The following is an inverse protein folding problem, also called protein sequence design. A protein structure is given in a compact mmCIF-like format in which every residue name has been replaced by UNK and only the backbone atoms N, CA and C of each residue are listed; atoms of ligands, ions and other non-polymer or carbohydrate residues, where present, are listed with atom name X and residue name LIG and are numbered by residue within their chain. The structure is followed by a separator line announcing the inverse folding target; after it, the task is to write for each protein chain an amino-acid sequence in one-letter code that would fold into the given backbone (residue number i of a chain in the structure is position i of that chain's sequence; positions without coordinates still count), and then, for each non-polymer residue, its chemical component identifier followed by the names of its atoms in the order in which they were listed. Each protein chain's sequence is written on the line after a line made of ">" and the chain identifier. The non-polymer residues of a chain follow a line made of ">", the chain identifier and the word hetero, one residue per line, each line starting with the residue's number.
data_IF_043752168121
#
_entry.id   IF_043752168121
#
_cell.length_a   1.000
_cell.length_b   1.000
_cell.length_c   1.000
_cell.angle_alpha   90.00
_cell.angle_beta   90.00
_cell.angle_gamma   90.00
#
_symmetry.space_group_name_H-M   'P 1'
#
loop_
_entity.id
_entity.type
_entity.pdbx_description
1 polymer ?
#
# COMPACT_ATOMS: atom_id res chain seq x y z
N UNK A 1 -20.06 15.48 15.23
CA UNK A 1 -20.51 14.48 14.41
C UNK A 1 -18.93 13.86 13.69
N UNK A 2 -18.29 12.70 13.26
CA UNK A 2 -17.33 12.75 13.07
C UNK A 2 -17.30 12.27 11.72
N UNK A 3 -16.26 12.28 10.92
CA UNK A 3 -15.89 11.75 9.47
C UNK A 3 -15.38 11.80 9.07
N UNK A 4 -14.35 11.64 9.92
CA UNK A 4 -12.74 10.86 9.85
C UNK A 4 -12.79 10.02 10.79
N UNK A 5 -11.90 8.84 11.15
CA UNK A 5 -11.05 8.35 11.87
C UNK A 5 -9.84 7.46 11.37
N UNK A 6 -8.64 8.20 12.10
CA UNK A 6 -7.03 7.58 11.76
C UNK A 6 -6.55 7.53 12.95
N UNK A 7 -6.55 6.06 13.36
CA UNK A 7 -5.72 5.51 14.24
C UNK A 7 -4.57 4.86 13.53
N UNK A 8 -3.91 5.14 12.58
CA UNK A 8 -3.24 4.66 11.97
C UNK A 8 -1.78 3.96 12.77
N UNK A 9 -1.26 2.77 12.50
CA UNK A 9 0.25 2.77 13.18
C UNK A 9 0.73 2.58 14.31
N UNK A 10 -0.79 2.64 15.74
CA UNK A 10 -0.26 2.40 16.68
C UNK A 10 -0.13 1.02 17.12
N UNK A 11 -0.60 1.08 18.66
CA UNK A 11 -0.27 -0.38 19.48
C UNK A 11 -1.67 -0.65 19.60
N UNK A 12 -2.74 -0.05 19.45
CA UNK A 12 -4.05 -0.67 19.89
C UNK A 12 -4.33 -2.13 19.96
N UNK A 13 -5.18 -2.29 20.64
CA UNK A 13 -4.97 -4.10 20.75
C UNK A 13 -6.71 -4.68 21.17
N UNK A 14 -7.16 -5.78 21.29
CA UNK A 14 -8.27 -6.11 21.68
C UNK A 14 -9.32 -5.96 20.29
N UNK A 15 -10.45 -6.32 20.50
CA UNK A 15 -11.55 -6.54 19.21
C UNK A 15 -11.70 -4.87 19.10
N UNK A 16 -12.22 -5.08 17.52
CA UNK A 16 -12.91 -3.81 17.06
C UNK A 16 -14.27 -3.78 17.88
N UNK A 17 -14.86 -2.52 18.75
CA UNK A 17 -16.15 -2.74 19.01
C UNK A 17 -17.19 -2.61 18.28
N UNK A 18 -18.67 -2.89 18.18
CA UNK A 18 -19.65 -2.87 17.40
C UNK A 18 -20.02 -1.53 17.23
N UNK A 19 -19.94 -0.40 17.99
CA UNK A 19 -20.21 0.80 18.53
C UNK A 19 -19.46 1.45 16.90
N UNK A 20 -17.91 1.08 16.61
CA UNK A 20 -17.39 1.80 15.22
C UNK A 20 -18.72 1.92 14.19
N UNK A 21 -19.72 1.41 14.37
CA UNK A 21 -21.19 1.46 13.30
C UNK A 21 -21.50 2.77 13.85
N UNK A 22 -21.71 3.26 14.87
CA UNK A 22 -22.18 4.71 15.39
C UNK A 22 -22.29 5.63 14.22
N UNK A 23 -21.03 6.12 13.80
CA UNK A 23 -20.52 7.49 13.33
C UNK A 23 -21.38 7.16 11.82
N UNK A 24 -22.80 7.69 12.03
CA UNK A 24 -23.62 7.60 10.47
C UNK A 24 -22.68 8.64 9.30
N UNK A 25 -21.75 9.56 9.82
CA UNK A 25 -21.19 10.65 8.83
C UNK A 25 -20.18 10.29 8.60
N UNK A 26 -19.28 9.20 9.13
CA UNK A 26 -18.09 8.74 8.45
C UNK A 26 -17.78 8.39 7.16
N UNK A 27 -17.01 9.13 6.48
CA UNK A 27 -16.29 9.18 5.38
C UNK A 27 -15.04 8.01 5.08
N UNK A 28 -13.87 8.59 6.33
CA UNK A 28 -12.97 7.89 6.53
C UNK A 28 -12.59 7.31 7.70
N UNK A 29 -11.98 6.03 7.45
CA UNK A 29 -11.71 4.86 8.76
C UNK A 29 -10.23 4.18 8.43
N UNK A 30 -9.37 4.73 9.00
CA UNK A 30 -8.05 3.53 9.24
C UNK A 30 -7.75 3.27 10.28
N UNK A 31 -7.63 1.92 10.44
CA UNK A 31 -6.99 1.44 11.81
C UNK A 31 -6.50 0.75 11.50
N UNK A 32 -5.45 0.58 10.11
CA UNK A 32 -4.14 -0.04 9.81
C UNK A 32 -3.30 0.22 10.92
N UNK A 33 -2.27 -1.10 10.64
CA UNK A 33 -0.82 -1.15 11.40
C UNK A 33 -1.02 -0.84 12.76
N UNK A 34 -2.08 -1.82 13.31
CA UNK A 34 -2.32 -2.15 14.87
C UNK A 34 -1.74 -3.47 15.52
N UNK A 35 -2.50 -3.57 16.69
CA UNK A 35 -2.53 -5.24 17.13
C UNK A 35 -4.43 -5.77 17.18
N UNK A 36 -4.83 -4.84 16.39
CA UNK A 36 -6.34 -5.19 16.93
C UNK A 36 -7.07 -6.90 16.83
N UNK A 37 -7.52 -7.75 17.02
CA UNK A 37 -8.26 -8.74 17.09
C UNK A 37 -9.31 -8.98 16.90
N UNK A 38 -9.87 -10.37 16.90
CA UNK A 38 -11.12 -11.04 16.55
C UNK A 38 -11.65 -10.95 15.21
N UNK A 39 -12.90 -10.61 15.15
CA UNK A 39 -13.74 -10.22 14.03
C UNK A 39 -13.80 -9.14 13.53
N UNK A 40 -14.22 -8.92 12.22
CA UNK A 40 -14.90 -7.14 12.03
C UNK A 40 -16.14 -7.08 11.98
N UNK A 41 -16.61 -6.28 13.48
CA UNK A 41 -18.09 -6.39 13.42
C UNK A 41 -19.11 -6.07 12.15
N UNK A 42 -20.11 -6.50 12.12
CA UNK A 42 -21.17 -6.01 11.15
C UNK A 42 -21.63 -4.82 10.85
N UNK A 43 -21.82 -4.48 12.64
CA UNK A 43 -22.23 -3.02 12.30
C UNK A 43 -21.13 -2.09 11.58
N UNK A 44 -20.71 -2.16 10.92
CA UNK A 44 -19.78 -1.51 9.88
C UNK A 44 -20.73 -1.02 9.03
N UNK A 45 -21.66 -1.72 8.16
CA UNK A 45 -22.58 -1.10 7.81
C UNK A 45 -23.40 0.17 7.30
N UNK A 46 -23.52 0.40 9.26
CA UNK A 46 -24.04 1.52 9.60
C UNK A 46 -23.38 3.23 9.36
N UNK A 47 -21.79 3.04 8.50
CA UNK A 47 -21.27 3.69 8.03
C UNK A 47 -21.86 4.19 6.20
N UNK A 48 -22.99 4.68 6.41
CA UNK A 48 -23.41 4.15 4.79
C UNK A 48 -22.43 5.41 4.18
N UNK A 49 -21.91 6.21 4.29
CA UNK A 49 -21.35 7.52 3.98
C UNK A 49 -19.52 6.94 3.71
N UNK A 50 -18.90 5.95 4.03
CA UNK A 50 -17.54 5.48 3.84
C UNK A 50 -17.02 5.12 2.51
N UNK A 51 -16.11 5.87 2.52
CA UNK A 51 -15.71 5.69 1.07
C UNK A 51 -14.46 5.22 1.16
N UNK A 52 -13.67 4.97 1.85
CA UNK A 52 -12.49 4.55 2.26
C UNK A 52 -12.50 3.95 3.71
N UNK A 53 -11.85 2.79 3.78
CA UNK A 53 -11.82 1.51 4.77
C UNK A 53 -10.47 1.20 4.49
N UNK A 54 -9.94 1.00 5.63
CA UNK A 54 -8.52 0.31 5.71
C UNK A 54 -8.34 -0.18 7.21
N UNK A 55 -8.38 -1.51 7.16
CA UNK A 55 -7.94 -2.04 8.22
C UNK A 55 -6.49 -3.30 8.03
N UNK A 56 -6.09 -3.00 7.32
CA UNK A 56 -4.68 -3.74 7.14
C UNK A 56 -3.31 -4.08 8.36
N UNK A 57 -2.80 -4.85 8.23
CA UNK A 57 -1.66 -5.15 8.92
C UNK A 57 -2.34 -5.03 10.57
N UNK A 58 -3.18 -5.83 10.80
CA UNK A 58 -3.88 -6.21 12.26
C UNK A 58 -4.14 -7.60 12.15
N UNK A 59 -4.61 -8.41 13.30
CA UNK A 59 -5.08 -9.64 13.43
C UNK A 59 -6.22 -9.89 13.50
N UNK A 60 -7.06 -9.64 12.79
CA UNK A 60 -8.25 -10.21 12.42
C UNK A 60 -8.38 -11.26 11.91
N UNK A 61 -9.84 -12.05 11.90
CA UNK A 61 -9.73 -13.32 11.84
C UNK A 61 -10.64 -13.63 11.73
N UNK A 62 -11.75 -14.91 11.30
CA UNK A 62 -12.35 -15.37 11.07
C UNK A 62 -12.85 -15.46 9.68
N UNK A 63 -14.42 -14.46 9.22
CA UNK A 63 -15.03 -14.03 8.60
C UNK A 63 -15.06 -12.23 8.05
N UNK A 64 -14.69 -11.94 6.64
CA UNK A 64 -15.62 -11.05 6.01
C UNK A 64 -16.97 -10.96 6.50
N UNK A 65 -17.60 -10.25 7.11
CA UNK A 65 -19.07 -9.73 7.13
C UNK A 65 -19.80 -9.38 6.04
N UNK A 66 -20.81 -10.40 6.03
CA UNK A 66 -21.75 -9.83 4.47
C UNK A 66 -22.08 -8.44 4.23
N UNK A 67 -22.15 -7.63 6.01
CA UNK A 67 -22.55 -6.41 5.95
C UNK A 67 -22.02 -5.70 5.14
N UNK A 68 -20.92 -5.61 5.06
CA UNK A 68 -19.79 -4.74 4.76
C UNK A 68 -19.88 -4.52 2.97
N UNK A 69 -20.51 -5.57 2.52
CA UNK A 69 -21.23 -5.06 1.10
C UNK A 69 -22.17 -4.33 1.10
N UNK A 70 -22.94 -3.78 2.42
CA UNK A 70 -23.93 -2.90 2.14
C UNK A 70 -23.45 -1.09 2.04
N UNK A 71 -22.00 -1.29 2.31
CA UNK A 71 -21.57 0.21 2.42
C UNK A 71 -21.05 0.62 0.48
N UNK A 72 -22.51 0.58 0.20
CA UNK A 72 -22.52 1.25 -1.23
C UNK A 72 -21.53 2.46 -1.98
N UNK A 73 -21.44 3.43 -0.83
CA UNK A 73 -20.84 4.55 -1.13
C UNK A 73 -19.25 4.22 -0.99
N UNK A 74 -18.47 2.61 -0.38
CA UNK A 74 -17.05 2.56 -0.54
C UNK A 74 -16.79 2.53 -1.98
N UNK A 75 -16.08 3.69 -2.05
CA UNK A 75 -15.48 4.18 -4.05
C UNK A 75 -13.84 3.56 -3.69
N UNK A 76 -13.48 4.28 -3.12
CA UNK A 76 -12.01 4.64 -2.83
C UNK A 76 -11.43 3.47 -2.56
N UNK A 77 -11.46 3.08 -1.22
CA UNK A 77 -10.21 1.70 -1.03
C UNK A 77 -11.37 1.23 -0.31
N UNK A 78 -11.20 -0.57 0.10
CA UNK A 78 -11.28 -1.42 0.98
C UNK A 78 -9.74 -2.49 0.97
N UNK A 79 -9.28 -1.83 1.87
CA UNK A 79 -8.16 -2.87 2.36
C UNK A 79 -7.91 -3.64 3.59
N UNK A 80 -8.08 -4.92 3.57
CA UNK A 80 -8.13 -5.95 4.68
C UNK A 80 -7.10 -6.85 4.63
N UNK A 81 -5.77 -6.43 3.73
CA UNK A 81 -4.96 -7.24 3.68
C UNK A 81 -3.50 -7.26 5.23
N UNK A 82 -3.08 -8.35 5.23
CA UNK A 82 -2.18 -8.81 6.34
C UNK A 82 -3.06 -8.76 7.65
N UNK A 83 -4.15 -9.72 7.61
CA UNK A 83 -4.49 -9.84 8.65
C UNK A 83 -4.52 -11.73 8.65
N UNK A 84 -5.42 -12.40 9.76
CA UNK A 84 -5.45 -13.59 9.83
C UNK A 84 -7.08 -14.24 9.23
N UNK A 85 -7.57 -13.61 8.54
CA UNK A 85 -9.03 -13.84 7.92
C UNK A 85 -8.49 -15.03 7.39
N UNK A 86 -9.90 -15.94 7.54
CA UNK A 86 -9.73 -17.46 7.46
C UNK A 86 -10.79 -18.13 6.67
N UNK A 87 -12.14 -17.53 6.37
CA UNK A 87 -13.07 -17.63 5.53
C UNK A 87 -13.00 -17.58 3.75
N UNK A 88 -13.91 -18.32 3.36
CA UNK A 88 -14.45 -17.57 2.00
C UNK A 88 -14.62 -16.00 1.74
N UNK A 89 -14.60 -15.81 0.67
CA UNK A 89 -14.42 -14.10 0.46
C UNK A 89 -16.54 -14.21 0.26
N UNK A 90 -17.25 -13.06 1.21
CA UNK A 90 -18.91 -13.51 1.16
C UNK A 90 -18.94 -12.71 -0.75
N UNK A 91 -20.31 -13.28 -1.17
CA UNK A 91 -20.49 -12.84 -2.37
C UNK A 91 -21.01 -11.61 -1.97
N UNK A 92 -21.31 -11.07 -0.69
CA UNK A 92 -21.73 -9.77 -0.94
C UNK A 92 -20.96 -8.41 -1.17
N UNK A 93 -19.78 -8.86 -1.19
CA UNK A 93 -18.97 -7.86 -1.63
C UNK A 93 -18.80 -7.39 -3.01
N UNK A 94 -19.59 -8.19 -3.77
CA UNK A 94 -19.83 -7.66 -5.20
C UNK A 94 -20.94 -6.80 -5.33
N UNK A 95 -21.75 -6.10 -4.03
CA UNK A 95 -22.66 -5.28 -4.15
C UNK A 95 -21.51 -3.77 -4.27
N UNK A 96 -20.52 -3.81 -3.80
CA UNK A 96 -19.59 -2.96 -3.77
C UNK A 96 -19.11 -2.56 -5.27
N UNK A 97 -20.30 -1.58 -6.00
CA UNK A 97 -20.42 -1.73 -7.70
C UNK A 97 -19.27 -0.73 -7.68
N UNK A 98 -19.40 0.25 -6.90
CA UNK A 98 -18.20 1.69 -6.97
C UNK A 98 -16.81 1.53 -6.68
N UNK A 99 -16.48 0.44 -5.98
CA UNK A 99 -15.08 0.41 -5.69
C UNK A 99 -13.75 0.33 -6.83
N UNK A 100 -12.94 1.38 -6.41
CA UNK A 100 -11.84 1.26 -7.39
C UNK A 100 -10.88 0.68 -6.91
N UNK A 101 -10.41 0.49 -5.63
CA UNK A 101 -9.37 -0.43 -4.88
C UNK A 101 -9.74 -1.35 -4.02
N UNK A 102 -9.48 -2.84 -4.32
CA UNK A 102 -9.39 -3.74 -3.20
C UNK A 102 -8.77 -4.45 -3.27
N UNK A 103 -7.71 -4.58 -1.56
CA UNK A 103 -6.50 -5.63 -1.69
C UNK A 103 -7.41 -6.12 0.16
N UNK A 104 -7.27 -7.20 -0.42
CA UNK A 104 -7.74 -8.38 0.34
C UNK A 104 -5.95 -9.26 0.66
N UNK A 105 -4.88 -9.19 0.18
CA UNK A 105 -3.66 -10.13 -0.04
C UNK A 105 -3.25 -10.40 2.00
N UNK A 106 -2.52 -11.71 2.04
CA UNK A 106 -1.78 -11.63 2.62
C UNK A 106 -2.85 -11.96 4.05
N UNK A 107 -3.94 -13.32 4.16
CA UNK A 107 -4.79 -13.65 4.94
C UNK A 107 -5.08 -14.94 4.52
N UNK A 108 -5.97 -15.76 5.00
CA UNK A 108 -5.60 -17.26 5.10
C UNK A 108 -7.00 -17.32 4.50
N UNK A 109 -7.62 -16.44 3.72
CA UNK A 109 -8.91 -16.92 2.86
C UNK A 109 -8.92 -17.99 1.72
N UNK A 110 -9.99 -18.70 1.75
CA UNK A 110 -9.97 -19.85 0.83
C UNK A 110 -11.29 -19.82 -0.03
N UNK A 111 -11.63 -20.77 -0.69
CA UNK A 111 -12.36 -21.39 -1.89
C UNK A 111 -12.11 -19.80 -3.21
N UNK A 112 -13.28 -19.86 -3.78
CA UNK A 112 -13.36 -19.19 -5.09
C UNK A 112 -13.30 -17.69 -4.94
N UNK A 113 -13.13 -16.76 -5.87
CA UNK A 113 -13.47 -15.35 -6.01
C UNK A 113 -14.76 -15.35 -6.27
N UNK A 114 -15.93 -15.02 -5.60
CA UNK A 114 -17.41 -15.01 -5.86
C UNK A 114 -17.62 -14.49 -7.43
N UNK A 115 -18.17 -14.97 -8.13
CA UNK A 115 -19.19 -14.73 -9.31
C UNK A 115 -19.27 -13.08 -9.32
N UNK A 116 -20.22 -12.64 -7.94
CA UNK A 116 -20.60 -11.99 -7.92
C UNK A 116 -19.53 -10.28 -8.04
N UNK A 117 -18.37 -10.60 -8.09
CA UNK A 117 -16.83 -9.52 -8.48
C UNK A 117 -17.27 -9.33 -10.19
N UNK A 118 -18.16 -9.81 -10.48
CA UNK A 118 -18.18 -8.75 -11.92
C UNK A 118 -19.05 -8.26 -11.84
N UNK A 119 -19.96 -7.75 -11.21
CA UNK A 119 -20.78 -6.32 -10.79
C UNK A 119 -19.74 -5.28 -10.31
N UNK A 120 -18.65 -5.37 -9.85
CA UNK A 120 -17.52 -4.36 -9.32
C UNK A 120 -16.86 -4.02 -10.78
N UNK A 121 -18.19 -2.83 -11.48
CA UNK A 121 -16.91 -2.44 -12.79
C UNK A 121 -16.23 -1.25 -12.70
N UNK A 122 -16.12 -0.54 -10.99
CA UNK A 122 -15.18 0.55 -11.19
C UNK A 122 -13.48 0.45 -11.13
N UNK A 123 -13.10 -1.22 -10.31
CA UNK A 123 -11.92 -1.65 -10.09
C UNK A 123 -10.74 -1.21 -11.18
N UNK A 124 -9.81 -0.56 -10.51
CA UNK A 124 -8.46 0.17 -11.15
C UNK A 124 -7.27 -1.08 -10.67
N UNK A 125 -7.73 -1.28 -9.22
CA UNK A 125 -6.63 -2.26 -8.38
C UNK A 125 -7.41 -2.93 -7.81
N UNK A 126 -6.82 -4.53 -8.10
CA UNK A 126 -6.78 -5.27 -6.59
C UNK A 126 -5.91 -6.21 -6.50
N UNK A 127 -5.85 -6.74 -5.20
CA UNK A 127 -5.04 -7.41 -5.08
C UNK A 127 -5.23 -8.74 -3.89
N UNK A 128 -5.14 -10.24 -4.23
CA UNK A 128 -5.35 -11.16 -3.80
C UNK A 128 -4.32 -12.31 -3.91
N UNK A 129 -2.67 -11.78 -3.94
CA UNK A 129 -2.24 -12.23 -3.70
C UNK A 129 -1.87 -13.32 -2.20
N UNK A 130 -1.18 -14.08 -2.15
CA UNK A 130 -1.06 -14.68 -0.67
C UNK A 130 -2.08 -15.19 -0.33
N UNK A 131 -3.09 -16.02 -0.81
CA UNK A 131 -4.15 -16.63 0.00
C UNK A 131 -3.93 -18.12 -0.35
N UNK A 132 -5.08 -18.90 -0.02
CA UNK A 132 -5.57 -20.22 -0.66
C UNK A 132 -7.03 -20.31 -1.49
N UNK A 133 -6.73 -19.75 -1.96
CA UNK A 133 -7.81 -19.54 -3.35
C UNK A 133 -7.83 -20.37 -4.06
N UNK A 134 -9.04 -21.33 -4.87
CA UNK A 134 -9.17 -21.85 -6.09
C UNK A 134 -10.21 -21.87 -6.46
N UNK A 135 -10.40 -22.36 -7.82
CA UNK A 135 -11.46 -22.46 -8.66
C UNK A 135 -11.00 -21.18 -9.51
N UNK A 136 -12.36 -20.73 -10.55
CA UNK A 136 -11.89 -20.32 -11.82
C UNK A 136 -12.22 -18.88 -11.32
N UNK A 137 -11.35 -17.66 -12.15
CA UNK A 137 -11.63 -15.86 -11.49
C UNK A 137 -12.97 -15.98 -12.04
N UNK A 138 -13.62 -14.83 -12.30
CA UNK A 138 -14.25 -14.64 -12.47
C UNK A 138 -14.04 -13.59 -14.32
N UNK A 139 -14.87 -13.75 -15.39
CA UNK A 139 -14.71 -13.57 -16.57
C UNK A 139 -15.27 -12.51 -16.95
N UNK A 140 -14.16 -11.38 -17.08
CA UNK A 140 -14.49 -9.97 -17.05
C UNK A 140 -13.26 -9.35 -17.95
N UNK A 141 -13.52 -8.39 -18.75
CA UNK A 141 -12.31 -7.38 -18.66
C UNK A 141 -11.23 -7.15 -18.09
N UNK A 142 -11.38 -6.09 -16.88
CA UNK A 142 -10.60 -6.21 -15.33
C UNK A 142 -9.85 -7.57 -15.36
N UNK A 143 -9.87 -9.01 -14.91
CA UNK A 143 -9.59 -9.73 -14.79
C UNK A 143 -8.54 -10.10 -16.18
N UNK A 144 -8.98 -10.40 -17.17
CA UNK A 144 -8.14 -10.35 -18.33
C UNK A 144 -6.81 -9.40 -18.70
N UNK A 145 -7.76 -8.11 -18.43
CA UNK A 145 -6.34 -7.53 -18.17
C UNK A 145 -5.37 -7.47 -17.21
N UNK A 146 -5.36 -8.37 -16.00
CA UNK A 146 -4.70 -8.11 -14.60
C UNK A 146 -3.78 -8.76 -14.08
N UNK A 147 -2.69 -7.64 -13.93
CA UNK A 147 -1.67 -8.69 -13.87
C UNK A 147 -1.40 -9.91 -13.35
N UNK A 148 -0.65 -10.75 -13.29
CA UNK A 148 -0.86 -12.05 -12.56
C UNK A 148 -0.36 -12.06 -11.14
N UNK A 149 0.38 -10.85 -10.76
CA UNK A 149 1.40 -10.81 -9.53
C UNK A 149 -0.42 -10.57 -8.39
N UNK A 150 -1.29 -10.33 -9.30
CA UNK A 150 -2.50 -9.95 -7.89
C UNK A 150 -3.13 -11.44 -7.32
N UNK A 151 -2.69 -12.49 -8.08
CA UNK A 151 -3.19 -13.89 -7.81
C UNK A 151 -2.13 -15.09 -7.29
N UNK A 152 -0.82 -14.70 -7.03
CA UNK A 152 0.19 -15.54 -7.32
C UNK A 152 0.32 -15.20 -5.81
N UNK A 153 0.79 -16.17 -4.68
CA UNK A 153 0.49 -18.13 -5.09
C UNK A 153 -0.46 -18.20 -4.68
N UNK A 154 -1.55 -18.46 -5.43
CA UNK A 154 -2.75 -19.02 -5.63
C UNK A 154 -2.87 -20.39 -6.65
N UNK A 155 -1.85 -21.62 -5.82
CA UNK A 155 -1.71 -22.66 -6.67
C UNK A 155 -3.17 -23.06 -7.18
N UNK A 156 -4.06 -23.03 -7.01
CA UNK A 156 -5.46 -23.75 -7.59
C UNK A 156 -6.31 -22.29 -8.17
N UNK A 157 -5.48 -21.77 -8.73
CA UNK A 157 -6.79 -20.25 -9.52
C UNK A 157 -6.28 -20.53 -10.82
N UNK A 158 -7.76 -20.75 -11.57
CA UNK A 158 -7.63 -20.73 -13.28
C UNK A 158 -8.39 -20.17 -13.58
N UNK A 159 -8.49 -19.98 -15.17
CA UNK A 159 -9.47 -19.17 -15.93
C UNK A 159 -8.77 -17.78 -16.38
N UNK A 160 -9.27 -16.60 -17.03
CA UNK A 160 -9.14 -15.29 -17.86
C UNK A 160 -7.92 -14.92 -17.51
N UNK A 161 -7.59 -14.34 -16.11
CA UNK A 161 -5.72 -13.88 -15.90
C UNK A 161 -4.96 -14.48 -16.85
N UNK A 162 -3.74 -13.58 -17.32
CA UNK A 162 -3.07 -14.18 -18.65
C UNK A 162 -1.90 -14.63 -17.51
N UNK A 163 -1.69 -16.05 -17.71
CA UNK A 163 -0.60 -16.56 -16.78
C UNK A 163 -0.99 -17.59 -15.44
N UNK A 164 -2.47 -17.80 -15.50
CA UNK A 164 -2.87 -18.42 -14.95
C UNK A 164 -3.30 -20.04 -16.04
N UNK A 165 -3.39 -20.56 -15.27
CA UNK A 165 -3.58 -22.13 -15.92
C UNK A 165 -5.01 -22.27 -16.36
N UNK A 166 -5.47 -22.95 -17.37
CA UNK A 166 -6.96 -22.87 -18.30
C UNK A 166 -7.57 -23.75 -17.13
N UNK A 167 -8.94 -23.80 -17.00
CA UNK A 167 -9.86 -24.68 -15.94
C UNK A 167 -10.05 -25.95 -16.38
N UNK A 168 -9.70 -25.95 -17.83
CA UNK A 168 -9.72 -27.18 -18.20
C UNK A 168 -9.24 -28.73 -18.45
N UNK A 169 -8.07 -28.44 -16.85
CA UNK A 169 -7.13 -29.08 -16.41
C UNK A 169 -7.99 -30.56 -16.25
N UNK A 170 -7.75 -31.57 -16.67
CA UNK A 170 -7.75 -32.89 -16.07
C UNK A 170 -6.99 -32.82 -14.43
N UNK A 171 -7.76 -32.28 -13.51
CA UNK A 171 -7.23 -33.28 -12.12
C UNK A 171 -6.25 -33.99 -12.14
N UNK A 172 -5.17 -34.24 -12.40
CA UNK A 172 -4.18 -35.36 -11.91
C UNK A 172 -4.11 -35.48 -10.49
N UNK A 173 -4.54 -36.46 -10.24
CA UNK A 173 -5.12 -36.86 -8.71
C UNK A 173 -3.49 -37.38 -8.43
N UNK A 174 -2.91 -36.40 -7.68
CA UNK A 174 -1.80 -37.22 -6.99
C UNK A 174 -2.02 -38.52 -6.40
N UNK A 175 -1.92 -39.44 -6.82
CA UNK A 175 -2.35 -40.82 -6.82
C UNK A 175 -1.43 -40.75 -5.27
N UNK A 176 -2.14 -41.17 -4.17
CA UNK A 176 -1.43 -41.09 -3.20
C UNK A 176 -0.79 -42.46 -3.05
N UNK A 177 0.74 -42.28 -2.86
CA UNK A 177 1.32 -43.95 -2.41
C UNK A 177 1.07 -43.92 -1.27
N UNK A 178 0.37 -44.92 -0.69
CA UNK A 178 0.66 -45.84 0.35
C UNK A 178 1.68 -45.92 1.20
N UNK A 179 1.86 -45.14 2.25
CA UNK A 179 3.08 -45.41 2.90
C UNK A 179 2.84 -45.67 4.66
N UNK A 180 1.95 -47.01 4.73
CA UNK A 180 1.57 -47.46 6.62
C UNK A 180 2.42 -47.49 7.25
N UNK A 181 4.08 -47.30 6.97
CA UNK A 181 4.95 -47.86 7.59
C UNK A 181 5.73 -46.10 7.95
N UNK A 182 5.65 -45.15 7.20
CA UNK A 182 6.19 -43.95 7.69
C UNK A 182 5.94 -43.01 8.96
N UNK A 183 4.49 -43.68 9.07
CA UNK A 183 3.80 -42.88 10.49
C UNK A 183 4.64 -42.75 12.15
N UNK A 184 4.90 -43.73 12.24
CA UNK A 184 5.17 -44.52 13.39
C UNK A 184 7.06 -43.92 13.20
N UNK A 185 7.55 -43.64 12.34
CA UNK A 185 9.24 -43.16 12.51
C UNK A 185 9.12 -41.35 12.82
N UNK A 186 7.97 -40.99 12.02
CA UNK A 186 7.80 -39.54 12.34
C UNK A 186 7.32 -38.62 13.43
N UNK A 187 6.34 -39.76 14.05
CA UNK A 187 6.01 -39.69 15.27
C UNK A 187 7.07 -39.91 16.54
N UNK A 188 7.97 -40.58 16.36
CA UNK A 188 8.90 -41.23 17.02
C UNK A 188 10.04 -39.38 16.89
N UNK A 189 10.36 -39.28 15.55
CA UNK A 189 11.57 -37.96 15.57
C UNK A 189 10.53 -36.83 16.24
N UNK A 190 9.34 -36.45 15.88
CA UNK A 190 8.73 -35.36 16.49
C UNK A 190 8.92 -35.52 18.17
N UNK A 191 8.32 -36.71 18.57
CA UNK A 191 8.27 -36.27 19.89
C UNK A 191 9.47 -36.56 20.68
N UNK A 192 10.81 -36.67 19.97
CA UNK A 192 12.15 -36.53 20.33
C UNK A 192 12.59 -35.39 19.96
N UNK A 193 12.21 -34.56 19.16
CA UNK A 193 12.59 -33.39 18.48
C UNK A 193 11.75 -32.42 19.70
N UNK A 194 10.49 -32.38 20.05
CA UNK A 194 10.07 -31.53 20.94
C UNK A 194 10.06 -31.50 22.69
N UNK A 195 10.97 -33.17 22.65
CA UNK A 195 11.39 -33.48 24.01
C UNK A 195 12.98 -32.55 24.14
N UNK A 196 13.67 -32.68 23.41
CA UNK A 196 14.73 -31.88 23.15
C UNK A 196 14.59 -30.18 23.27
N UNK A 197 13.31 -29.73 22.48
CA UNK A 197 13.10 -28.56 22.28
C UNK A 197 12.79 -27.94 23.95
N UNK A 198 11.93 -28.73 24.77
CA UNK A 198 11.32 -28.97 25.87
C UNK A 198 12.71 -28.71 26.66
N UNK A 199 13.60 -29.49 26.80
CA UNK A 199 14.89 -29.88 27.46
C UNK A 199 15.56 -28.49 27.08
N UNK A 200 16.16 -28.38 25.96
CA UNK A 200 16.50 -26.29 25.32
C UNK A 200 15.87 -25.46 25.86
N UNK A 201 14.22 -25.26 26.14
CA UNK A 201 14.01 -24.19 26.64
C UNK A 201 14.08 -24.09 27.75
N UNK A 202 13.90 -25.08 28.91
CA UNK A 202 14.23 -25.35 30.53
C UNK A 202 15.73 -24.96 30.49
N UNK A 203 16.69 -25.43 30.26
CA UNK A 203 18.17 -25.22 29.96
C UNK A 203 18.02 -23.33 30.27
N UNK A 204 17.45 -23.17 28.90
CA UNK A 204 17.38 -21.38 28.78
C UNK A 204 16.85 -20.44 29.80
N UNK A 205 15.51 -21.51 30.31
CA UNK A 205 14.79 -20.55 31.46
C UNK A 205 15.85 -21.09 32.60
N UNK A 206 16.69 -21.97 32.76
CA UNK A 206 17.22 -21.98 33.75
C UNK A 206 18.52 -20.94 33.95
N UNK A 207 19.22 -20.96 33.01
CA UNK A 207 19.93 -19.75 32.55
C UNK A 207 19.44 -18.17 32.74
N UNK A 208 18.17 -17.64 32.75
CA UNK A 208 17.61 -16.46 32.61
C UNK A 208 16.85 -16.37 34.09
N UNK A 209 17.94 -16.10 35.61
CA UNK A 209 18.05 -15.88 36.28
C UNK A 209 18.98 -15.49 37.03
N UNK A 210 19.71 -13.92 36.41
CA UNK A 210 20.74 -13.39 36.67
C UNK A 210 20.89 -11.60 35.79
N UNK A 211 20.44 -10.63 35.98
CA UNK A 211 21.00 -9.46 35.50
C UNK A 211 21.43 -8.82 34.16
N UNK A 212 20.25 -8.05 33.95
CA UNK A 212 20.81 -6.45 33.06
C UNK A 212 19.13 -5.96 33.19
N UNK A 213 19.46 -4.94 33.37
CA UNK A 213 18.72 -3.67 33.84
C UNK A 213 18.92 -2.31 32.60
N UNK A 214 17.95 -1.77 32.55
CA UNK A 214 18.28 -0.42 31.26
C UNK A 214 18.63 -0.27 30.26
N UNK A 215 18.13 -0.20 28.74
CA UNK A 215 17.64 1.33 28.12
C UNK A 215 16.56 0.70 26.82
N UNK A 216 15.58 0.89 26.70
CA UNK A 216 15.26 2.25 26.56
C UNK A 216 14.65 2.84 24.60
N UNK A 217 13.48 2.47 24.55
CA UNK A 217 12.66 3.23 23.45
C UNK A 217 12.65 2.40 21.90
N UNK A 218 11.90 1.50 21.54
CA UNK A 218 11.54 1.28 20.17
C UNK A 218 10.44 2.54 19.97
N UNK A 219 11.16 3.54 19.48
CA UNK A 219 10.72 4.41 18.78
C UNK A 219 9.68 4.01 17.43
N UNK A 220 8.17 3.81 17.57
CA UNK A 220 7.50 3.32 16.20
C UNK A 220 8.11 4.41 14.65
N UNK A 221 8.26 3.34 13.81
CA UNK A 221 8.92 3.79 12.57
C UNK A 221 7.53 3.59 11.27
N UNK A 222 7.13 4.76 10.72
CA UNK A 222 6.23 4.77 9.92
C UNK A 222 6.93 4.98 8.41
N UNK A 223 6.29 3.71 8.12
CA UNK A 223 6.66 3.56 6.10
C UNK A 223 5.34 3.51 5.21
N UNK A 224 5.50 4.41 4.36
CA UNK A 224 4.64 3.84 3.29
C UNK A 224 5.47 3.83 1.54
N UNK A 225 5.66 2.78 1.11
CA UNK A 225 5.89 2.96 -0.11
C UNK A 225 5.13 1.63 -0.37
N UNK A 226 5.04 1.82 -1.94
CA UNK A 226 3.86 0.78 -2.57
C UNK A 226 4.91 -0.47 -3.10
N UNK A 227 4.16 -1.36 -2.77
CA UNK A 227 4.67 -2.65 -2.82
C UNK A 227 5.76 -3.37 -2.06
N UNK A 228 5.27 -4.23 -1.54
CA UNK A 228 5.33 -5.69 -1.00
C UNK A 228 7.01 -5.83 0.23
N UNK A 229 7.87 -4.67 -0.16
CA UNK A 229 8.95 -4.81 0.49
C UNK A 229 9.46 -3.17 1.00
N UNK A 230 8.46 -2.02 0.97
CA UNK A 230 8.76 -0.89 1.59
C UNK A 230 10.00 -0.82 1.99
N UNK A 231 10.41 -1.55 3.20
CA UNK A 231 11.39 -1.79 4.30
C UNK A 231 12.76 -2.05 3.15
N UNK A 232 12.49 -2.73 2.02
CA UNK A 232 13.69 -3.37 1.35
C UNK A 232 13.90 -2.01 0.49
N UNK A 233 13.16 -1.60 -0.06
CA UNK A 233 13.25 -0.03 -1.16
C UNK A 233 14.01 0.88 -0.24
N UNK A 234 13.10 1.54 1.05
CA UNK A 234 14.23 1.99 1.36
C UNK A 234 15.84 1.59 1.89
N UNK A 235 15.19 0.48 2.69
CA UNK A 235 16.99 -0.06 2.69
C UNK A 235 18.23 0.37 1.66
N UNK A 236 17.26 -0.07 0.02
CA UNK A 236 18.28 0.17 -1.29
C UNK A 236 18.87 1.50 -1.25
N UNK A 237 17.37 2.15 -1.40
CA UNK A 237 17.30 3.83 -1.24
C UNK A 237 19.02 3.90 -0.05
N UNK A 238 18.89 4.12 0.85
CA UNK A 238 19.33 4.15 1.70
C UNK A 238 21.08 3.50 1.61
N UNK A 239 21.26 2.58 1.13
CA UNK A 239 22.55 2.02 0.42
C UNK A 239 23.52 2.95 -0.70
N UNK A 240 22.18 3.29 -1.55
CA UNK A 240 22.25 3.73 -2.36
C UNK A 240 22.94 5.38 -2.75
N UNK A 241 22.49 6.01 -1.47
CA UNK A 241 22.72 7.27 -0.98
C UNK A 241 23.39 7.03 -0.43
N UNK A 242 24.34 6.53 0.02
CA UNK A 242 25.46 6.09 1.06
C UNK A 242 24.72 6.85 2.32
N UNK A 243 23.62 6.48 2.39
CA UNK A 243 23.72 7.04 3.85
C UNK A 243 22.63 8.85 3.48
N UNK A 244 22.37 8.97 2.44
CA UNK A 244 21.92 10.54 2.35
C UNK A 244 23.32 11.22 2.36
N UNK A 245 24.56 10.88 1.77
CA UNK A 245 25.36 11.75 1.46
C UNK A 245 25.29 12.58 0.72
N UNK A 246 26.32 14.20 0.54
CA UNK A 246 25.62 15.39 0.08
C UNK A 246 26.44 14.94 -1.56
N UNK A 247 27.34 14.48 -1.52
CA UNK A 247 27.21 14.08 -2.81
C UNK A 247 26.64 13.45 -3.82
N UNK A 248 25.61 12.95 -3.53
CA UNK A 248 24.78 12.45 -4.30
C UNK A 248 23.09 13.66 -4.49
N UNK A 249 23.41 14.91 -3.80
CA UNK A 249 22.28 15.39 -3.46
C UNK A 249 22.13 16.43 -5.14
N UNK A 250 21.22 16.14 -5.83
CA UNK A 250 20.65 16.54 -6.67
C UNK A 250 20.33 18.19 -6.71
N UNK A 251 19.89 18.49 -5.39
CA UNK A 251 19.48 20.06 -5.42
C UNK A 251 18.69 20.27 -3.41
N UNK A 252 19.35 21.08 -3.18
CA UNK A 252 18.58 21.59 -2.02
C UNK A 252 18.01 22.89 -1.69
N UNK A 253 16.71 23.14 -0.99
CA UNK A 253 16.18 23.93 -0.69
C UNK A 253 15.07 24.40 0.18
N UNK A 254 14.20 25.25 0.23
CA UNK A 254 13.81 25.39 1.91
C UNK A 254 12.82 24.21 2.32
N UNK A 255 12.32 23.02 1.86
CA UNK A 255 11.65 22.09 1.66
C UNK A 255 12.61 21.18 1.78
N UNK A 256 13.82 20.74 1.66
CA UNK A 256 14.39 19.51 1.90
C UNK A 256 15.60 19.34 0.74
N UNK A 257 16.53 18.41 0.74
CA UNK A 257 17.18 18.47 -0.14
C UNK A 257 16.93 16.73 -1.16
N UNK A 258 17.04 16.93 -2.31
CA UNK A 258 16.40 16.33 -3.37
C UNK A 258 17.89 15.43 -3.93
N UNK A 259 17.66 14.02 -4.07
CA UNK A 259 18.95 12.95 -4.48
C UNK A 259 18.17 12.24 -5.47
N UNK A 260 19.00 11.99 -6.67
CA UNK A 260 18.72 11.15 -7.57
C UNK A 260 19.23 9.67 -7.27
N UNK A 261 18.40 8.64 -7.10
CA UNK A 261 18.25 6.87 -6.91
C UNK A 261 17.73 6.28 -7.92
N UNK A 262 18.89 5.81 -7.97
CA UNK A 262 18.58 4.25 -9.15
C UNK A 262 18.46 3.39 -8.49
N UNK A 263 17.60 2.79 -8.62
CA UNK A 263 17.59 1.03 -7.91
C UNK A 263 18.61 0.10 -8.94
N UNK A 264 19.06 -1.06 -8.54
CA UNK A 264 19.62 -1.81 -8.84
C UNK A 264 18.82 -2.44 -10.06
N UNK A 265 17.49 -2.62 -9.97
CA UNK A 265 16.66 -2.74 -11.13
C UNK A 265 16.32 -2.03 -12.36
N UNK A 266 17.14 -1.09 -12.37
CA UNK A 266 17.23 0.48 -13.22
C UNK A 266 15.88 1.30 -12.92
N UNK A 267 15.55 0.96 -12.35
CA UNK A 267 14.21 1.84 -11.83
C UNK A 267 14.71 3.33 -11.39
N UNK A 268 14.78 4.48 -11.29
CA UNK A 268 14.95 6.15 -11.46
C UNK A 268 13.96 6.65 -10.03
N UNK A 269 14.47 7.56 -9.52
CA UNK A 269 13.73 7.94 -8.21
C UNK A 269 14.36 9.61 -7.89
N UNK A 270 13.50 10.22 -7.27
CA UNK A 270 13.35 11.55 -6.63
C UNK A 270 13.27 11.33 -4.86
N UNK A 271 14.51 11.30 -4.46
CA UNK A 271 13.99 10.89 -3.10
C UNK A 271 14.48 12.63 -2.17
N UNK A 272 13.20 13.08 -1.57
CA UNK A 272 13.68 14.50 -1.06
C UNK A 272 13.45 13.52 0.56
N UNK A 273 14.73 14.48 1.15
CA UNK A 273 14.92 14.56 2.62
C UNK A 273 13.83 16.12 3.13
N UNK A 274 13.11 15.43 4.42
CA UNK A 274 12.47 17.24 4.49
C UNK A 274 13.14 17.56 5.75
N UNK A 275 13.05 18.96 5.38
CA UNK A 275 14.33 19.84 6.74
C UNK A 275 13.36 20.00 7.89
N UNK A 276 11.97 20.07 8.06
CA UNK A 276 11.02 20.53 9.10
C UNK A 276 10.43 19.51 9.90
N UNK A 277 10.53 19.64 11.39
CA UNK A 277 9.95 18.56 12.33
C UNK A 277 8.84 19.33 12.47
N UNK A 278 7.47 19.31 11.93
CA UNK A 278 6.48 19.65 12.11
C UNK A 278 5.31 18.14 12.53
N UNK A 279 4.59 18.30 13.24
CA UNK A 279 3.93 17.67 14.12
C UNK A 279 3.42 16.20 13.26
N UNK A 280 4.19 14.94 14.09
CA UNK A 280 3.44 13.56 12.98
C UNK A 280 2.31 13.40 12.59
N UNK A 281 1.29 13.77 13.26
CA UNK A 281 -0.02 13.48 12.70
C UNK A 281 -0.61 13.79 11.55
N UNK A 282 -0.04 15.46 11.49
CA UNK A 282 -0.72 16.66 10.38
C UNK A 282 0.00 16.05 8.71
N UNK A 283 0.88 15.40 9.21
CA UNK A 283 2.29 15.02 8.01
C UNK A 283 1.80 13.90 7.55
N UNK A 284 1.26 13.09 8.13
CA UNK A 284 0.82 11.70 7.51
C UNK A 284 -0.37 11.75 7.26
N UNK A 285 -1.44 12.60 7.57
CA UNK A 285 -2.53 12.49 6.65
C UNK A 285 -2.29 13.56 5.15
N UNK A 286 -2.03 14.65 5.19
CA UNK A 286 -1.15 14.88 4.08
C UNK A 286 -0.52 14.38 2.58
N UNK A 287 0.28 13.46 3.79
CA UNK A 287 0.40 12.23 2.64
C UNK A 287 0.04 10.98 2.12
N UNK A 288 -0.70 10.49 2.95
CA UNK A 288 -1.78 9.30 2.50
C UNK A 288 -2.24 10.18 1.46
N UNK A 289 -3.11 11.65 1.85
CA UNK A 289 -3.86 12.62 0.49
C UNK A 289 -3.03 12.47 -0.66
N UNK A 290 -1.56 12.38 -0.76
CA UNK A 290 -0.74 12.84 -1.86
C UNK A 290 -0.48 11.46 -2.45
N UNK A 291 -0.11 10.38 -2.12
CA UNK A 291 0.30 9.27 -2.06
C UNK A 291 -0.99 8.37 -3.64
N UNK A 292 -2.36 9.22 -3.12
CA UNK A 292 -3.57 8.43 -3.85
C UNK A 292 -3.50 9.65 -5.50
N UNK A 293 -2.93 10.46 -5.03
CA UNK A 293 -3.46 11.19 -6.45
C UNK A 293 -1.95 10.67 -7.90
N UNK A 294 -3.43 10.33 -8.75
CA UNK A 294 -3.28 9.86 -10.31
C UNK A 294 -3.42 11.08 -11.01
N UNK A 295 -2.19 11.63 -11.50
CA UNK A 295 -2.70 13.11 -12.47
C UNK A 295 -1.66 12.95 -13.49
N UNK A 296 -1.47 12.87 -14.97
CA UNK A 296 -0.12 13.06 -15.89
C UNK A 296 0.30 14.36 -15.48
N UNK A 297 -0.17 15.20 -15.06
CA UNK A 297 0.25 16.62 -14.98
C UNK A 297 0.65 16.96 -13.43
N UNK A 298 0.73 15.80 -12.81
CA UNK A 298 1.13 16.28 -11.02
C UNK A 298 2.14 14.87 -10.98
N UNK A 299 3.07 15.22 -10.53
CA UNK A 299 4.45 14.10 -10.13
C UNK A 299 4.08 13.07 -9.05
N UNK A 300 4.25 12.20 -9.30
CA UNK A 300 3.67 10.57 -8.55
C UNK A 300 4.70 10.50 -7.70
N UNK A 301 3.78 10.81 -6.37
CA UNK A 301 4.57 10.06 -5.15
C UNK A 301 4.49 9.07 -4.70
N UNK A 302 5.60 8.01 -4.63
CA UNK A 302 4.99 6.41 -4.19
C UNK A 302 4.82 6.07 -3.34
N UNK A 303 5.14 7.26 -2.15
CA UNK A 303 5.46 7.29 -0.81
C UNK A 303 6.50 7.91 0.49
N UNK A 304 6.49 7.52 1.24
CA UNK A 304 7.38 8.24 2.24
C UNK A 304 7.71 7.48 3.68
N UNK A 305 9.18 7.65 3.98
CA UNK A 305 9.74 6.55 4.84
C UNK A 305 10.55 7.98 6.72
N UNK A 306 9.39 7.37 7.40
CA UNK A 306 10.29 8.03 8.32
C UNK A 306 11.33 7.19 9.27
N UNK A 307 12.21 7.88 9.18
CA UNK A 307 13.66 6.96 9.92
C UNK A 307 14.68 7.76 10.90
N UNK A 308 15.55 7.32 11.36
CA UNK A 308 16.18 7.92 12.57
C UNK A 308 17.34 9.14 11.81
N UNK A 309 17.43 9.51 10.75
CA UNK A 309 18.19 10.18 9.68
C UNK A 309 17.15 11.43 9.14
N UNK A 310 15.58 10.91 9.26
CA UNK A 310 14.81 12.18 8.93
C UNK A 310 13.59 11.41 8.28
N UNK A 311 12.90 12.52 7.45
CA UNK A 311 11.54 11.96 7.03
C UNK A 311 11.95 11.76 5.48
N UNK A 312 11.82 10.84 4.62
CA UNK A 312 11.90 11.02 3.19
C UNK A 312 10.58 11.04 2.39
N UNK A 313 10.41 11.58 1.26
CA UNK A 313 9.68 11.39 0.26
C UNK A 313 9.97 10.69 -0.98
N UNK A 314 9.28 9.57 -1.47
CA UNK A 314 10.22 9.27 -2.89
C UNK A 314 8.92 9.25 -4.63
N UNK A 315 9.39 9.83 -5.18
CA UNK A 315 8.90 10.88 -6.09
C UNK A 315 9.50 9.55 -7.33
N UNK A 316 8.38 9.67 -8.18
CA UNK A 316 8.97 9.63 -9.94
C UNK A 316 10.13 10.57 -10.25
N UNK A 317 11.38 10.07 -10.93
CA UNK A 317 12.28 11.37 -11.15
C UNK A 317 11.95 11.86 -13.09
N UNK A 318 12.45 13.35 -12.58
CA UNK A 318 11.68 13.91 -13.62
C UNK A 318 13.46 13.99 -14.39
N UNK A 319 13.44 14.00 -15.42
CA UNK A 319 15.20 13.70 -16.53
C UNK A 319 15.58 14.88 -16.86
N UNK A 320 14.49 16.12 -17.31
CA UNK A 320 15.07 17.42 -17.43
C UNK A 320 15.17 18.40 -16.30
N UNK A 321 14.52 18.34 -14.73
CA UNK A 321 14.57 18.66 -13.93
C UNK A 321 13.64 19.75 -13.54
N UNK A 322 13.95 20.57 -13.28
CA UNK A 322 12.76 21.88 -13.05
C UNK A 322 12.91 23.25 -14.24
N UNK A 323 11.52 23.75 -14.09
CA UNK A 323 11.60 24.86 -15.11
C UNK A 323 11.98 26.08 -14.90
N UNK A 324 12.84 26.43 -13.61
CA UNK A 324 13.74 27.35 -13.08
C UNK A 324 14.94 27.07 -13.83
N UNK A 325 15.27 26.17 -14.17
CA UNK A 325 17.09 25.73 -14.68
C UNK A 325 16.95 26.35 -16.37
N UNK A 326 15.62 26.16 -16.61
CA UNK A 326 15.62 26.63 -18.49
C UNK A 326 14.81 28.42 -18.22
N UNK A 327 14.63 28.88 -17.15
CA UNK A 327 14.68 29.99 -17.37
C UNK A 327 15.49 31.02 -16.77
N UNK A 328 16.62 30.47 -15.91
CA UNK A 328 17.57 31.50 -15.79
C UNK A 328 18.69 31.89 -16.76
N UNK A 329 18.52 30.65 -17.75
CA UNK A 329 19.77 31.45 -18.83
C UNK A 329 19.62 31.21 -20.30
N UNK A 330 19.65 32.30 -20.95
CA UNK A 330 19.29 32.50 -22.32
C UNK A 330 19.56 31.12 -23.07
N UNK A 331 20.43 30.58 -22.81
CA UNK A 331 21.06 29.35 -24.06
C UNK A 331 20.28 28.13 -23.97
N UNK A 332 20.02 27.92 -22.63
CA UNK A 332 18.76 26.77 -21.92
C UNK A 332 16.97 27.13 -22.60
N UNK A 333 17.01 28.64 -22.36
CA UNK A 333 15.42 28.71 -22.28
C UNK A 333 15.29 28.85 -23.88
N UNK A 334 16.20 28.98 -24.70
CA UNK A 334 15.90 28.18 -26.42
C UNK A 334 15.79 26.93 -26.46
N UNK A 335 15.43 26.00 -25.95
CA UNK A 335 15.15 25.10 -25.75
C UNK A 335 13.85 24.72 -25.48
N UNK A 336 13.64 25.63 -25.06
CA UNK A 336 11.78 26.04 -24.69
C UNK A 336 10.95 27.36 -25.71
N UNK A 337 10.83 26.66 -26.85
CA UNK A 337 9.91 27.14 -28.09
C UNK A 337 9.00 27.49 -27.68
N UNK A 338 8.42 29.07 -28.25
CA UNK A 338 6.79 29.09 -27.72
C UNK A 338 5.65 27.62 -27.85
N UNK A 339 5.86 27.04 -28.76
CA UNK A 339 4.75 25.69 -28.66
C UNK A 339 5.05 24.74 -26.86
N UNK A 340 6.34 25.06 -26.72
CA UNK A 340 6.52 24.02 -25.51
C UNK A 340 6.15 25.08 -24.54
N UNK A 341 6.55 26.07 -24.20
CA UNK A 341 5.89 27.38 -23.41
C UNK A 341 4.23 27.31 -22.99
N UNK A 342 3.53 27.12 -24.15
CA UNK A 342 2.65 27.40 -23.77
C UNK A 342 1.64 25.92 -23.44
N UNK A 343 2.45 24.82 -24.02
CA UNK A 343 1.77 23.36 -23.16
C UNK A 343 2.62 23.24 -21.68
N UNK A 344 3.23 23.90 -21.52
CA UNK A 344 3.42 24.03 -20.23
C UNK A 344 2.85 24.37 -19.24
N UNK A 345 2.46 25.87 -19.86
CA UNK A 345 1.05 26.32 -19.10
C UNK A 345 -0.46 25.70 -19.24
N UNK A 346 -0.64 24.93 -20.11
CA UNK A 346 -1.33 24.22 -20.32
C UNK A 346 -1.56 23.01 -19.22
N UNK A 347 -0.33 22.66 -19.05
CA UNK A 347 -0.52 21.59 -18.13
C UNK A 347 -0.24 21.75 -16.92
N UNK A 348 0.61 22.98 -16.30
CA UNK A 348 0.24 23.56 -14.77
C UNK A 348 -0.91 23.52 -14.69
N UNK A 349 -1.70 24.42 -15.65
CA UNK A 349 -3.08 25.12 -15.17
C UNK A 349 -4.34 23.30 -15.42
N UNK A 350 -3.54 22.72 -15.91
CA UNK A 350 -4.67 21.21 -16.04
C UNK A 350 -4.53 20.44 -14.52
N UNK A 351 -3.16 20.75 -13.64
CA UNK A 351 -2.73 19.52 -12.65
C UNK A 351 -3.61 20.69 -11.54
N UNK A 352 -3.47 22.10 -11.63
CA UNK A 352 -4.42 22.52 -10.94
C UNK A 352 -5.67 22.80 -10.75
N UNK A 353 -6.34 22.37 -11.87
CA UNK A 353 -7.96 22.49 -11.64
C UNK A 353 -8.12 21.10 -11.57
N UNK A 354 -7.26 19.76 -11.53
CA UNK A 354 -7.49 18.67 -11.17
C UNK A 354 -7.39 18.66 -9.47
N UNK A 355 -6.59 19.41 -9.25
CA UNK A 355 -6.22 19.79 -7.38
C UNK A 355 -7.38 20.29 -7.15
N UNK A 356 -7.75 21.18 -7.49
CA UNK A 356 -8.68 22.57 -6.69
C UNK A 356 -10.49 22.06 -7.47
N UNK A 357 -10.68 21.09 -8.27
CA UNK A 357 -12.15 20.74 -8.38
C UNK A 357 -11.99 19.04 -8.99
N UNK A 358 -10.81 18.34 -9.15
CA UNK A 358 -11.55 17.09 -9.36
C UNK A 358 -10.91 15.83 -8.65
N UNK A 359 -10.21 15.98 -7.15
CA UNK A 359 -9.68 15.82 -6.37
C UNK A 359 -11.33 16.10 -5.11
N UNK A 360 -11.13 14.62 -4.49
CA UNK A 360 -12.33 14.16 -3.81
C UNK A 360 -12.27 15.95 -2.18
N UNK A 361 -11.30 15.85 -1.67
CA UNK A 361 -10.87 17.33 -1.17
C UNK A 361 -10.09 18.06 -1.99
N UNK A 362 -10.48 19.13 -2.09
CA UNK A 362 -9.83 20.66 -2.68
C UNK A 362 -8.15 20.34 -2.18
N UNK A 363 -7.72 20.44 -3.23
CA UNK A 363 -5.94 20.13 -2.71
C UNK A 363 -5.32 21.89 -3.19
N UNK A 364 -4.73 22.23 -2.07
CA UNK A 364 -4.47 23.63 -2.50
C UNK A 364 -2.62 23.38 -2.66
N UNK A 365 -1.93 23.41 -3.61
CA UNK A 365 -0.50 23.36 -3.55
C UNK A 365 0.10 23.89 -2.53
N UNK A 366 -0.28 25.45 -2.62
CA UNK A 366 0.34 26.44 -1.54
C UNK A 366 1.95 26.99 -2.01
N UNK A 367 2.68 26.22 -2.56
CA UNK A 367 4.01 26.52 -3.68
C UNK A 367 4.34 26.63 -4.42
N UNK A 368 3.03 26.98 -5.93
CA UNK A 368 3.53 27.07 -7.10
C UNK A 368 4.53 28.12 -7.64
N UNK A 369 5.65 27.12 -8.02
CA UNK A 369 6.73 28.04 -8.55
C UNK A 369 7.34 27.36 -9.63
N UNK A 370 8.12 28.08 -10.37
CA UNK A 370 9.16 27.55 -11.27
C UNK A 370 10.32 26.45 -11.08
N UNK A 371 10.53 25.92 -9.69
CA UNK A 371 11.42 25.45 -9.16
C UNK A 371 10.56 23.69 -9.03
N UNK A 372 9.15 24.13 -8.88
CA UNK A 372 8.30 22.49 -8.27
C UNK A 372 7.30 22.60 -9.70
N UNK A 373 7.39 23.43 -11.16
CA UNK A 373 6.95 22.10 -12.16
C UNK A 373 8.83 21.69 -12.87
N UNK A 374 8.28 20.32 -12.93
CA UNK A 374 9.25 19.46 -13.51
C UNK A 374 9.11 19.07 -14.42
N UNK A 375 9.97 18.91 -15.46
CA UNK A 375 10.23 18.33 -17.00
C UNK A 375 10.38 16.76 -16.77
N UNK A 376 9.74 16.19 -17.68
CA UNK A 376 10.41 14.84 -17.90
C UNK A 376 10.97 14.66 -19.89
N UNK A 377 11.69 13.33 -20.33
CA UNK A 377 12.34 13.70 -21.38
C UNK A 377 11.50 14.49 -22.58
N UNK A 378 10.27 14.46 -22.81
CA UNK A 378 8.98 14.94 -23.81
C UNK A 378 9.15 16.15 -23.46
N UNK A 379 9.22 16.92 -22.53
CA UNK A 379 9.03 18.39 -22.16
C UNK A 379 7.57 18.10 -21.58
N UNK A 380 7.31 17.21 -20.48
CA UNK A 380 5.76 17.43 -20.49
C UNK A 380 6.10 17.59 -18.75
N UNK A 381 5.03 18.59 -18.49
CA UNK A 381 5.45 19.70 -16.87
C UNK A 381 4.30 18.66 -15.95
N UNK A 382 4.96 17.89 -14.56
CA UNK A 382 4.50 17.68 -13.95
C UNK A 382 4.47 19.09 -12.36
N UNK A 383 3.46 19.13 -12.25
CA UNK A 383 3.41 20.03 -10.91
C UNK A 383 3.93 18.95 -9.68
N UNK A 384 5.09 19.19 -8.64
CA UNK A 384 5.50 18.45 -7.68
C UNK A 384 4.45 19.15 -6.52
N UNK A 385 3.75 18.42 -5.89
CA UNK A 385 2.92 18.72 -4.76
C UNK A 385 4.28 18.78 -3.41
N UNK A 386 4.74 19.89 -2.15
CA UNK A 386 5.54 19.71 -1.54
C UNK A 386 4.39 19.80 -0.10
N UNK A 387 4.61 18.76 1.02
CA UNK A 387 4.01 18.72 2.20
C UNK A 387 5.41 19.55 3.46
#
# INVERSE_FOLDING_TARGET
>A
MLFGLSLFGNLLQGHLPAEIGSPRNLEYLDLSSNNLTGQIPGSIQHCLKLHFLKLSHNHFNGTIPNELGMLVNLHDLLDLSENSIDSAIPSQLGGLTMLEALNLSHNALNDSIPPSFQSINNLLYMDMSYKKLEGSVPHTRFFEAAPIKWFRPNKKLCGVVKGLPPCDLPRSSERGKNSGAILLSIIAYIASFVFVIALVTWQCKKKKIKTKTIDGSQQTKMFAIWNYDGKNVYKKIVDVTNNFNNAHCIGSGGSGSVYRVQLPTGELFAVQKIHMLEDNEQFSHEICALINIRHRNISKLFGCCSATQGRFLVYEYMDRGSLSKYLECTETAVELDWPRRLNIVWEVAHALSYMHHDCFTPIVHRDITSNNVLLDLEYIAASQILV
#
